data_IF_834479391082
#
_entry.id   IF_834479391082
#
_cell.length_a   1.000
_cell.length_b   1.000
_cell.length_c   1.000
_cell.angle_alpha   90.00
_cell.angle_beta   90.00
_cell.angle_gamma   90.00
#
_symmetry.space_group_name_H-M   'P 1'
#
loop_
_entity.id
_entity.type
_entity.pdbx_description
1 polymer ?
#
# COMPACT_ATOMS: atom_id res chain seq x y z
N UNK A 1 -2.98 2.21 19.05
CA UNK A 1 -1.93 1.41 19.04
C UNK A 1 -2.64 0.94 17.58
N UNK A 2 -2.72 1.80 16.46
CA UNK A 2 -3.16 0.83 15.47
C UNK A 2 -2.65 0.63 14.01
N UNK A 3 -1.77 2.29 14.01
CA UNK A 3 -1.00 2.70 12.82
C UNK A 3 0.61 2.07 12.74
N UNK A 4 0.61 1.53 14.15
CA UNK A 4 2.26 1.00 13.94
C UNK A 4 1.63 -0.97 13.65
N UNK A 5 0.49 -1.27 13.75
CA UNK A 5 0.51 -2.54 13.01
C UNK A 5 0.56 -2.52 11.52
N UNK A 6 0.44 -1.62 10.69
CA UNK A 6 0.38 -1.02 9.39
C UNK A 6 1.68 -1.12 9.16
N UNK A 7 2.96 -0.85 9.69
CA UNK A 7 4.43 -0.56 9.87
C UNK A 7 5.05 -1.86 10.40
N UNK A 8 4.29 -2.94 10.81
CA UNK A 8 5.29 -3.59 11.88
C UNK A 8 6.10 -4.98 10.89
N UNK A 9 6.92 -4.68 10.78
CA UNK A 9 8.04 -5.81 10.55
C UNK A 9 7.06 -7.33 9.84
N UNK A 10 6.71 -7.17 8.93
CA UNK A 10 6.02 -8.83 8.78
C UNK A 10 7.04 -9.49 7.80
N UNK A 11 7.59 -10.51 8.76
CA UNK A 11 8.37 -11.50 7.92
C UNK A 11 8.39 -12.22 6.96
N UNK A 12 7.93 -11.36 5.49
CA UNK A 12 7.56 -12.12 4.41
C UNK A 12 7.98 -12.72 3.95
N UNK A 13 9.41 -13.26 4.16
CA UNK A 13 10.15 -14.33 3.83
C UNK A 13 9.78 -15.69 4.11
N UNK A 14 9.59 -15.32 5.56
CA UNK A 14 9.06 -16.57 6.26
C UNK A 14 6.96 -16.75 5.97
N UNK A 15 6.40 -15.75 5.24
CA UNK A 15 4.90 -15.98 4.87
C UNK A 15 5.22 -17.01 3.66
N UNK A 16 6.04 -16.29 2.99
CA UNK A 16 6.56 -16.88 1.39
C UNK A 16 6.89 -18.37 1.77
N UNK A 17 7.70 -18.79 2.77
CA UNK A 17 8.31 -20.22 2.82
C UNK A 17 7.25 -20.99 3.42
N UNK A 18 6.13 -20.65 3.91
CA UNK A 18 5.69 -21.18 5.03
C UNK A 18 3.58 -21.04 3.97
N UNK A 19 4.01 -20.61 2.64
CA UNK A 19 2.93 -20.42 1.91
C UNK A 19 1.98 -22.02 1.31
N UNK A 20 0.69 -22.23 2.08
CA UNK A 20 0.11 -23.54 1.46
C UNK A 20 0.00 -23.76 0.16
N UNK A 21 -0.61 -23.14 -0.82
CA UNK A 21 -0.66 -22.20 -1.77
C UNK A 21 -0.17 -21.31 -2.42
N UNK A 22 -0.45 -21.29 -3.97
CA UNK A 22 -0.33 -19.80 -4.98
C UNK A 22 -1.26 -18.83 -4.42
N UNK A 23 -2.48 -18.66 -3.60
CA UNK A 23 -3.08 -18.19 -3.42
C UNK A 23 -2.64 -16.98 -2.32
N UNK A 24 -2.31 -17.62 -1.36
CA UNK A 24 -1.60 -16.68 -0.68
C UNK A 24 -0.26 -16.10 -0.58
N UNK A 25 0.30 -16.90 -1.45
CA UNK A 25 1.68 -16.33 -2.06
C UNK A 25 1.09 -14.97 -2.79
N UNK A 26 0.34 -14.63 -3.64
CA UNK A 26 -0.37 -13.82 -4.54
C UNK A 26 -0.86 -12.92 -3.68
N UNK A 27 -1.51 -13.32 -2.03
CA UNK A 27 -2.22 -11.94 -1.11
C UNK A 27 -1.07 -11.56 -0.75
N UNK A 28 0.13 -12.10 -0.31
CA UNK A 28 1.45 -11.44 0.42
C UNK A 28 2.28 -10.95 -0.45
N UNK A 29 2.52 -10.54 -1.91
CA UNK A 29 2.93 -10.12 -2.89
C UNK A 29 1.74 -8.70 -3.23
N UNK A 30 0.74 -8.88 -3.15
CA UNK A 30 -0.56 -7.64 -3.19
C UNK A 30 -0.50 -6.94 -2.22
N UNK A 31 -0.39 -7.75 -1.16
CA UNK A 31 -0.24 -6.77 0.75
C UNK A 31 1.09 -5.72 0.66
N UNK A 32 2.05 -6.18 -0.08
CA UNK A 32 3.36 -5.67 -0.15
C UNK A 32 3.53 -4.50 -0.78
N UNK A 33 2.41 -4.30 -2.11
CA UNK A 33 2.59 -3.55 -3.32
C UNK A 33 1.39 -2.56 -2.59
N UNK A 34 0.52 -3.06 -2.01
CA UNK A 34 -0.51 -1.98 -1.30
C UNK A 34 -0.29 -0.74 -1.07
N UNK A 35 0.89 -0.42 -0.14
CA UNK A 35 1.17 1.25 0.79
C UNK A 35 1.53 1.59 -0.40
N UNK A 36 2.29 1.46 -1.64
CA UNK A 36 2.56 2.08 -2.76
C UNK A 36 1.42 2.53 -3.39
N UNK A 37 0.15 1.76 -3.94
CA UNK A 37 -0.98 2.16 -4.44
C UNK A 37 -1.54 3.50 -3.67
N UNK A 38 -1.48 2.91 -2.04
CA UNK A 38 -2.28 3.76 -1.14
C UNK A 38 -1.57 5.42 -1.56
N UNK A 39 -0.35 5.45 -1.60
CA UNK A 39 0.88 6.51 -1.82
C UNK A 39 0.53 7.49 -3.13
N UNK A 40 0.45 6.61 -4.53
CA UNK A 40 -0.03 7.38 -5.84
C UNK A 40 -1.33 7.56 -5.67
N UNK A 41 -2.52 6.83 -4.90
CA UNK A 41 -4.06 7.63 -4.90
C UNK A 41 -4.23 8.73 -4.20
N UNK A 42 -3.32 8.84 -3.36
CA UNK A 42 -2.75 10.46 -2.18
C UNK A 42 -2.26 11.04 -2.83
N UNK A 43 -1.06 10.99 -3.48
CA UNK A 43 -0.16 12.20 -4.77
C UNK A 43 -1.26 12.27 -5.58
N UNK A 44 -2.52 11.56 -6.32
CA UNK A 44 -3.38 12.14 -7.42
C UNK A 44 -4.49 13.04 -6.66
N UNK A 45 -4.75 12.80 -5.64
CA UNK A 45 -5.85 13.60 -4.84
C UNK A 45 -5.26 15.15 -4.88
N UNK A 46 -4.13 15.00 -4.14
CA UNK A 46 -3.35 16.57 -3.46
C UNK A 46 -3.06 16.84 -4.78
N UNK A 47 -2.36 16.35 -6.06
CA UNK A 47 -2.29 16.99 -7.20
C UNK A 47 -3.56 17.76 -7.70
N UNK A 48 -4.85 16.31 -7.83
CA UNK A 48 -5.94 17.15 -8.52
C UNK A 48 -6.47 18.61 -7.43
N UNK A 49 -6.46 18.46 -6.16
CA UNK A 49 -7.00 19.82 -5.42
C UNK A 49 -6.09 20.61 -5.34
N UNK A 50 -4.62 20.74 -5.80
CA UNK A 50 -3.58 21.87 -6.07
C UNK A 50 -4.04 22.20 -7.43
N UNK A 51 -4.17 21.54 -8.07
CA UNK A 51 -4.62 22.15 -9.70
C UNK A 51 -6.40 22.72 -9.78
N UNK A 52 -7.11 22.37 -9.09
CA UNK A 52 -8.37 22.84 -8.68
C UNK A 52 -8.29 24.28 -7.99
N UNK A 53 -7.37 24.60 -7.23
CA UNK A 53 -7.10 25.60 -6.74
C UNK A 53 -6.15 26.66 -7.65
N UNK A 54 -5.67 26.28 -8.63
CA UNK A 54 -4.79 27.84 -9.99
C UNK A 54 -5.88 27.60 -10.58
N UNK A 55 -6.73 27.06 -11.16
CA UNK A 55 -7.87 27.24 -11.85
C UNK A 55 -8.73 28.03 -11.10
N UNK A 56 -8.95 28.21 -10.15
CA UNK A 56 -9.81 29.11 -9.38
C UNK A 56 -9.51 30.60 -8.80
N UNK A 57 -7.68 30.71 -9.14
CA UNK A 57 -6.80 32.03 -9.10
C UNK A 57 -7.31 32.65 -10.13
#
# INVERSE_FOLDING_TARGET
>A
MTLISLIQQVNIDEKIKNAPDNGYLVGVWIGYILPFVVLTGLAWLLYRKAKKRQDEL
#
